data_IF_259126238534
#
_entry.id   IF_259126238534
#
_cell.length_a   1.000
_cell.length_b   1.000
_cell.length_c   1.000
_cell.angle_alpha   90.00
_cell.angle_beta   90.00
_cell.angle_gamma   90.00
#
_symmetry.space_group_name_H-M   'P 1'
#
loop_
_entity.id
_entity.type
_entity.pdbx_description
1 polymer ?
#
# COMPACT_ATOMS: atom_id res chain seq x y z
N UNK A 1 19.61 9.28 23.21
CA UNK A 1 20.05 9.49 22.12
C UNK A 1 18.98 9.06 21.12
N UNK A 2 18.73 10.17 19.76
CA UNK A 2 17.35 10.07 19.42
C UNK A 2 17.79 9.02 18.35
N UNK A 3 16.96 7.57 18.07
CA UNK A 3 16.81 6.94 17.32
C UNK A 3 16.15 6.86 15.84
N UNK A 4 16.42 8.21 15.60
CA UNK A 4 15.51 8.58 14.39
C UNK A 4 16.27 8.52 13.01
N UNK A 5 15.70 7.25 12.70
CA UNK A 5 15.70 6.37 11.13
C UNK A 5 16.17 4.92 11.52
N UNK A 6 16.72 4.56 12.52
CA UNK A 6 16.79 3.50 12.73
C UNK A 6 16.06 2.18 13.08
N UNK A 7 15.62 1.06 12.14
CA UNK A 7 15.05 0.19 11.80
C UNK A 7 14.11 -0.13 13.38
N UNK A 8 12.96 -0.17 13.76
CA UNK A 8 12.05 -0.88 15.19
C UNK A 8 12.88 -2.24 15.25
N UNK A 9 13.19 -2.69 16.57
CA UNK A 9 13.51 -4.14 17.19
C UNK A 9 12.57 -4.83 17.06
N UNK A 10 12.74 -5.81 16.63
CA UNK A 10 11.71 -6.64 16.93
C UNK A 10 10.85 -6.72 18.33
N UNK A 11 11.37 -6.49 19.56
CA UNK A 11 10.66 -5.89 20.75
C UNK A 11 10.26 -4.70 21.08
N UNK A 12 10.63 -3.99 19.96
CA UNK A 12 9.56 -2.50 20.23
C UNK A 12 7.86 -2.56 19.94
N UNK A 13 7.53 -1.31 20.67
CA UNK A 13 5.96 -1.06 20.63
C UNK A 13 5.93 -1.47 18.89
N UNK A 14 3.93 -2.17 19.11
CA UNK A 14 3.26 -1.81 17.75
C UNK A 14 3.19 -0.81 16.86
N UNK A 15 2.65 0.10 17.77
CA UNK A 15 3.10 1.90 17.15
C UNK A 15 4.01 1.73 16.74
N UNK A 16 4.97 1.97 17.45
CA UNK A 16 6.76 2.05 17.12
C UNK A 16 6.77 1.58 15.71
N UNK A 17 6.50 0.23 15.56
CA UNK A 17 6.85 -0.21 14.39
C UNK A 17 5.90 -0.06 12.91
N UNK A 18 4.39 0.65 13.26
CA UNK A 18 3.81 0.50 12.22
C UNK A 18 3.92 2.54 12.10
N UNK A 19 4.24 3.27 13.01
CA UNK A 19 4.83 4.30 12.49
C UNK A 19 5.97 4.43 12.10
N UNK A 20 6.84 3.67 12.19
CA UNK A 20 8.04 3.77 11.49
C UNK A 20 7.61 2.90 9.76
N UNK A 21 6.72 2.55 9.19
CA UNK A 21 6.47 1.80 8.34
C UNK A 21 5.64 2.74 7.65
N UNK A 22 4.82 3.63 8.25
CA UNK A 22 3.87 4.90 7.95
C UNK A 22 4.67 5.87 7.04
N UNK A 23 5.84 6.24 7.91
CA UNK A 23 6.88 7.03 7.72
C UNK A 23 7.71 6.96 6.44
N UNK A 24 7.99 5.26 6.47
CA UNK A 24 9.08 5.40 4.90
C UNK A 24 8.08 5.36 3.84
N UNK A 25 6.98 4.71 4.21
CA UNK A 25 6.30 4.89 2.79
C UNK A 25 5.66 6.00 2.46
N UNK A 26 5.46 7.05 3.53
CA UNK A 26 4.47 8.51 3.22
C UNK A 26 6.01 9.63 2.42
N UNK A 27 6.74 9.27 3.38
CA UNK A 27 8.46 9.71 2.55
C UNK A 27 8.79 9.39 1.71
N UNK A 28 8.89 8.02 1.25
CA UNK A 28 9.28 8.12 -0.46
C UNK A 28 7.83 8.05 -1.12
N UNK A 29 6.74 8.32 -0.75
CA UNK A 29 5.77 8.87 -2.25
C UNK A 29 5.72 10.47 -2.14
N UNK A 30 6.24 10.94 -0.96
CA UNK A 30 6.20 12.28 -1.00
C UNK A 30 7.56 12.69 -2.24
N UNK A 31 8.71 12.12 -1.83
CA UNK A 31 10.34 12.64 -2.25
C UNK A 31 9.90 11.94 -3.61
N UNK A 32 10.06 10.68 -4.01
CA UNK A 32 9.56 10.33 -5.47
C UNK A 32 8.28 10.42 -6.58
N UNK A 33 7.64 11.51 -5.50
CA UNK A 33 6.26 11.88 -6.07
C UNK A 33 5.88 10.76 -6.64
N UNK A 34 5.58 9.33 -5.94
CA UNK A 34 5.27 8.15 -6.47
C UNK A 34 3.61 8.62 -7.41
N UNK A 35 3.29 7.61 -8.37
CA UNK A 35 2.16 7.70 -9.32
C UNK A 35 1.15 7.00 -8.49
N UNK A 36 0.22 7.09 -8.61
CA UNK A 36 -1.07 6.75 -7.83
C UNK A 36 -1.50 5.48 -8.85
N UNK A 37 -1.01 4.93 -10.00
CA UNK A 37 -1.01 3.29 -10.34
C UNK A 37 0.05 2.48 -10.09
N UNK A 38 1.34 3.38 -9.70
CA UNK A 38 2.61 2.42 -9.26
C UNK A 38 2.12 2.20 -7.53
N UNK A 39 1.53 3.15 -6.94
CA UNK A 39 1.23 2.70 -5.64
C UNK A 39 0.17 1.97 -5.73
N UNK A 40 -0.76 1.68 -6.24
CA UNK A 40 -1.96 0.91 -6.28
C UNK A 40 -1.15 -0.25 -6.73
N UNK A 41 -0.42 -0.71 -7.24
CA UNK A 41 -0.06 -1.56 -7.77
C UNK A 41 1.16 -2.62 -6.82
N UNK A 42 1.98 -1.80 -6.02
CA UNK A 42 2.81 -2.06 -5.39
C UNK A 42 2.08 -2.73 -3.59
N UNK A 43 1.34 -1.84 -3.64
CA UNK A 43 0.08 -1.69 -2.13
C UNK A 43 -0.42 -2.78 -2.54
N UNK A 44 -1.36 -3.52 -3.20
CA UNK A 44 -2.14 -4.62 -4.26
C UNK A 44 -1.27 -6.02 -3.89
N UNK A 45 0.21 -5.54 -4.45
CA UNK A 45 0.90 -7.14 -4.45
C UNK A 45 1.07 -7.57 -3.33
N UNK A 46 1.59 -6.15 -2.28
CA UNK A 46 2.11 -6.54 -1.14
C UNK A 46 1.03 -6.92 0.09
N UNK A 47 -0.29 -6.49 -0.34
CA UNK A 47 -1.54 -6.92 0.66
C UNK A 47 -2.06 -8.45 0.17
N UNK A 48 -1.95 -8.44 -1.70
CA UNK A 48 -1.99 -10.09 -1.65
C UNK A 48 -0.69 -10.93 -1.24
N UNK A 49 0.38 -10.63 -1.20
CA UNK A 49 1.20 -11.86 -0.50
C UNK A 49 0.96 -11.93 0.69
N UNK A 50 0.96 -11.05 1.60
CA UNK A 50 0.53 -11.12 2.72
C UNK A 50 -1.06 -11.70 3.39
N UNK A 51 -1.75 -11.64 2.86
CA UNK A 51 -3.34 -12.24 2.80
C UNK A 51 -3.22 -13.88 2.51
N UNK A 52 -2.27 -14.06 1.49
CA UNK A 52 -1.82 -15.20 0.88
C UNK A 52 -1.33 -16.05 2.21
N UNK A 53 -0.37 -16.01 2.85
CA UNK A 53 0.42 -16.37 4.15
C UNK A 53 -0.67 -16.43 5.18
N UNK A 54 -1.80 -16.02 5.23
CA UNK A 54 -2.68 -15.62 6.16
C UNK A 54 -3.99 -16.86 6.20
N UNK A 55 -4.05 -16.59 4.68
CA UNK A 55 -5.14 -17.54 4.21
C UNK A 55 -4.65 -19.15 4.46
N UNK A 56 -3.44 -19.34 3.97
CA UNK A 56 -2.89 -20.46 4.21
C UNK A 56 -2.72 -20.75 5.71
N UNK A 57 -2.43 -20.41 6.45
CA UNK A 57 -2.43 -20.16 8.18
C UNK A 57 -3.69 -20.57 8.81
N UNK A 58 -4.58 -19.73 8.48
CA UNK A 58 -6.18 -19.88 8.77
C UNK A 58 -6.18 -20.98 8.36
N UNK A 59 -6.20 -21.68 6.93
CA UNK A 59 -6.77 -22.79 6.61
C UNK A 59 -6.43 -24.47 7.38
N UNK A 60 -5.14 -24.01 7.35
CA UNK A 60 -4.26 -24.99 8.43
C UNK A 60 -4.83 -25.37 9.87
N UNK A 61 -5.44 -23.93 10.52
CA UNK A 61 -6.16 -23.54 12.31
C UNK A 61 -7.33 -24.17 11.74
N UNK A 62 -8.03 -24.42 10.74
CA UNK A 62 -9.26 -24.25 10.50
C UNK A 62 -10.16 -22.94 10.93
N UNK A 63 -9.58 -21.77 11.23
CA UNK A 63 -9.98 -20.25 11.26
C UNK A 63 -10.69 -19.86 9.99
N UNK A 64 -11.66 -18.99 10.33
CA UNK A 64 -11.60 -17.82 9.06
C UNK A 64 -10.62 -16.30 9.72
N UNK A 65 -10.67 -15.78 8.05
CA UNK A 65 -10.17 -14.34 8.44
C UNK A 65 -10.91 -13.40 8.43
N UNK A 66 -11.39 -12.55 9.49
CA UNK A 66 -11.96 -11.06 9.93
C UNK A 66 -12.23 -10.34 8.02
N UNK A 67 -13.55 -10.29 7.98
CA UNK A 67 -13.62 -9.52 6.45
C UNK A 67 -12.64 -7.98 6.23
N UNK A 68 -12.34 -7.64 7.59
CA UNK A 68 -11.64 -6.01 7.48
C UNK A 68 -10.58 -6.46 7.30
N UNK A 69 -10.05 -7.52 7.16
CA UNK A 69 -8.61 -7.88 6.72
C UNK A 69 -8.75 -7.86 4.91
N UNK A 70 -9.60 -9.47 4.69
CA UNK A 70 -10.13 -9.94 3.56
C UNK A 70 -10.06 -9.17 2.57
N UNK A 71 -11.30 -7.76 3.07
CA UNK A 71 -11.83 -7.31 2.05
C UNK A 71 -11.20 -6.10 2.12
N UNK A 72 -11.25 -5.42 0.58
CA UNK A 72 -11.00 -3.65 0.55
C UNK A 72 -11.68 -3.26 1.20
N UNK A 73 -11.43 -1.68 2.26
CA UNK A 73 -12.27 -1.02 2.67
C UNK A 73 -13.51 0.14 1.63
N UNK A 74 -14.20 0.44 1.99
CA UNK A 74 -15.39 0.98 1.52
C UNK A 74 -14.73 2.50 0.90
N UNK A 75 -14.76 3.12 0.12
CA UNK A 75 -13.77 4.35 -0.86
C UNK A 75 -15.24 5.61 0.16
N UNK A 76 -15.39 6.47 0.26
CA UNK A 76 -15.95 7.67 0.64
C UNK A 76 -15.73 8.60 -0.15
N UNK A 77 -17.15 9.19 -1.09
CA UNK A 77 -16.74 9.80 -1.93
C UNK A 77 -17.28 9.69 -3.30
N UNK A 78 -17.96 10.53 -4.08
CA UNK A 78 -18.59 10.12 -5.20
C UNK A 78 -17.75 9.51 -6.53
N UNK A 79 -18.26 8.08 -6.76
CA UNK A 79 -17.74 7.45 -7.65
C UNK A 79 -18.48 8.25 -9.19
N UNK A 80 -17.29 8.75 -9.77
CA UNK A 80 -17.47 9.01 -11.22
C UNK A 80 -16.94 8.18 -12.10
N UNK A 81 -17.71 7.66 -12.96
CA UNK A 81 -17.92 6.26 -13.29
C UNK A 81 -16.12 6.83 -14.85
N UNK A 82 -15.47 5.52 -14.28
CA UNK A 82 -13.97 6.25 -15.02
C UNK A 82 -14.78 6.02 -16.41
N UNK A 83 -13.62 7.04 -17.50
CA UNK A 83 -13.62 6.66 -18.79
C UNK A 83 -12.53 5.63 -19.62
N UNK A 84 -12.37 5.10 -18.32
CA UNK A 84 -10.95 3.84 -18.59
C UNK A 84 -10.73 3.52 -20.07
N UNK A 85 -12.34 3.75 -20.66
CA UNK A 85 -12.18 2.87 -22.12
C UNK A 85 -11.71 3.39 -23.13
N UNK A 86 -10.76 4.35 -22.87
CA UNK A 86 -9.98 5.40 -23.99
C UNK A 86 -8.70 4.84 -23.74
N UNK A 87 -8.32 3.66 -23.15
CA UNK A 87 -6.72 3.47 -22.80
C UNK A 87 -6.28 1.83 -22.11
N UNK A 88 -5.64 1.31 -23.56
CA UNK A 88 -5.38 -0.43 -23.16
C UNK A 88 -4.08 -0.58 -22.12
N UNK A 89 -4.59 -1.73 -21.30
CA UNK A 89 -3.13 -1.81 -19.99
C UNK A 89 -1.95 -1.89 -20.83
N UNK A 90 -2.14 -2.42 -21.44
CA UNK A 90 -0.40 -2.84 -22.20
C UNK A 90 0.46 -1.43 -22.35
N UNK A 91 0.16 -0.28 -22.84
CA UNK A 91 0.16 0.89 -22.43
C UNK A 91 0.81 1.70 -21.70
N UNK A 92 -0.48 1.25 -20.70
CA UNK A 92 0.00 1.79 -19.33
C UNK A 92 1.06 1.26 -18.73
N UNK A 93 1.19 -0.61 -18.31
CA UNK A 93 1.91 -0.98 -18.27
C UNK A 93 3.57 -0.62 -18.61
N UNK A 94 3.19 -0.47 -20.25
CA UNK A 94 4.64 0.26 -20.90
C UNK A 94 5.22 1.17 -19.95
N UNK A 95 4.24 2.63 -19.14
CA UNK A 95 4.90 3.82 -19.14
C UNK A 95 5.25 3.76 -17.58
N UNK A 96 4.67 2.53 -16.77
CA UNK A 96 5.38 2.61 -15.57
C UNK A 96 7.05 2.45 -15.64
N UNK A 97 7.94 2.97 -14.29
CA UNK A 97 8.78 2.66 -13.59
C UNK A 97 8.74 1.39 -12.50
N UNK A 98 9.27 0.41 -13.18
CA UNK A 98 9.84 -0.77 -12.35
C UNK A 98 10.54 -0.14 -11.38
N UNK A 99 11.67 0.13 -11.50
CA UNK A 99 13.40 0.82 -10.12
C UNK A 99 12.22 1.22 -9.45
N UNK A 100 11.83 2.11 -9.43
CA UNK A 100 10.54 3.21 -8.52
C UNK A 100 9.64 1.69 -7.55
N UNK A 101 8.78 0.82 -8.30
CA UNK A 101 8.06 0.21 -7.73
C UNK A 101 9.10 -0.38 -6.99
N UNK A 102 10.11 -0.89 -7.40
CA UNK A 102 10.91 -1.76 -6.73
C UNK A 102 11.56 -1.53 -5.08
N UNK A 103 11.83 -0.07 -5.30
CA UNK A 103 12.42 0.42 -4.26
C UNK A 103 11.11 0.51 -3.15
N UNK A 104 10.02 0.86 -3.52
CA UNK A 104 8.38 1.04 -2.70
C UNK A 104 8.43 -0.36 -1.84
N UNK A 105 8.51 -1.68 -3.19
CA UNK A 105 8.18 -2.78 -2.69
C UNK A 105 9.34 -3.28 -1.43
N UNK A 106 10.27 -2.90 -1.61
CA UNK A 106 11.63 -3.42 -0.93
C UNK A 106 11.41 -2.75 0.56
N UNK A 107 11.23 -1.38 0.31
CA UNK A 107 10.67 -0.59 2.22
C UNK A 107 9.61 -1.78 2.58
N UNK A 108 8.72 -1.76 1.88
CA UNK A 108 7.38 -2.42 2.70
C UNK A 108 8.25 -3.53 2.84
N UNK A 109 8.66 -4.26 2.33
CA UNK A 109 9.35 -5.85 2.57
C UNK A 109 10.58 -6.01 3.62
N UNK A 110 11.28 -4.88 3.95
CA UNK A 110 12.62 -4.69 4.44
C UNK A 110 11.72 -4.62 6.16
N UNK A 111 10.92 -3.10 6.67
CA UNK A 111 10.75 -3.01 7.33
C UNK A 111 9.68 -3.92 8.09
N UNK A 112 8.70 -4.42 7.62
CA UNK A 112 7.42 -5.72 7.99
C UNK A 112 8.57 -6.73 8.69
N UNK A 113 9.45 -7.52 7.52
CA UNK A 113 10.45 -8.53 8.04
C UNK A 113 11.49 -8.27 9.29
N UNK A 114 11.71 -7.04 8.60
CA UNK A 114 13.13 -6.67 9.81
C UNK A 114 13.01 -5.76 11.16
N UNK A 115 11.47 -5.40 11.28
CA UNK A 115 10.76 -5.17 12.87
C UNK A 115 9.68 -6.09 13.30
N UNK A 116 9.87 -7.58 12.04
CA UNK A 116 8.88 -8.71 12.67
C UNK A 116 7.29 -7.93 12.73
N UNK A 117 7.25 -7.37 12.15
CA UNK A 117 5.41 -6.78 12.25
C UNK A 117 4.94 -7.91 11.52
N UNK A 118 3.51 -8.03 12.45
CA UNK A 118 2.79 -9.38 12.58
C UNK A 118 2.12 -9.10 11.01
N UNK A 119 1.43 -9.94 10.08
CA UNK A 119 0.97 -9.88 8.97
C UNK A 119 -0.44 -9.14 8.78
N UNK A 120 -1.17 -9.32 10.17
CA UNK A 120 -2.54 -9.30 10.28
C UNK A 120 -2.50 -7.64 10.54
N UNK A 121 -1.36 -6.74 11.09
CA UNK A 121 -1.24 -5.41 11.63
C UNK A 121 -0.67 -4.63 10.04
N UNK A 122 0.27 -4.99 9.52
CA UNK A 122 0.70 -4.96 8.29
C UNK A 122 -0.23 -4.27 7.64
N UNK A 123 -1.29 -5.64 6.98
CA UNK A 123 -2.51 -5.71 6.30
C UNK A 123 -3.50 -4.74 6.30
N UNK A 124 -3.52 -4.38 7.80
CA UNK A 124 -4.28 -3.37 8.14
C UNK A 124 -4.10 -1.99 7.82
N UNK A 125 -2.87 -1.57 7.84
CA UNK A 125 -2.05 -0.54 7.84
C UNK A 125 -2.05 -0.30 6.39
N UNK A 126 -1.89 -1.48 5.34
CA UNK A 126 -1.78 -1.43 3.95
C UNK A 126 -3.44 -1.04 3.44
N UNK A 127 -3.69 -1.39 3.95
CA UNK A 127 -5.78 -1.19 3.87
C UNK A 127 -6.12 0.32 3.60
N UNK A 128 -5.33 0.60 4.94
CA UNK A 128 -5.56 2.42 4.96
C UNK A 128 -4.70 3.43 3.94
N UNK A 129 -3.75 2.73 3.00
CA UNK A 129 -2.95 2.47 2.00
C UNK A 129 -4.13 2.99 0.70
N UNK A 130 -4.50 1.70 0.46
CA UNK A 130 -5.25 0.62 -0.36
C UNK A 130 -6.68 2.00 -0.65
N UNK A 131 -7.06 2.46 0.51
CA UNK A 131 -8.48 2.92 0.60
C UNK A 131 -8.03 4.25 0.08
N UNK A 132 -7.15 5.69 0.63
CA UNK A 132 -6.64 6.57 -0.42
C UNK A 132 -6.66 6.57 -1.61
N UNK A 133 -5.84 5.49 -1.91
CA UNK A 133 -5.26 5.62 -3.49
C UNK A 133 -6.81 4.57 -4.42
N UNK A 134 -7.37 4.33 -3.95
CA UNK A 134 -8.87 3.49 -4.72
C UNK A 134 -9.56 4.94 -4.52
N UNK A 135 -9.80 5.66 -3.99
CA UNK A 135 -10.46 7.48 -3.55
C UNK A 135 -9.99 8.26 -4.63
N UNK A 136 -8.28 8.14 -4.89
CA UNK A 136 -8.22 8.54 -5.85
C UNK A 136 -7.98 8.36 -7.73
N UNK A 137 -7.73 6.87 -7.81
CA UNK A 137 -8.14 6.57 -8.61
C UNK A 137 -9.83 6.20 -9.59
N UNK A 138 -10.46 6.22 -8.28
CA UNK A 138 -12.12 6.67 -9.13
C UNK A 138 -12.57 8.18 -9.48
N UNK A 139 -11.42 9.51 -8.87
CA UNK A 139 -11.47 10.36 -9.36
C UNK A 139 -10.68 10.61 -10.39
N UNK A 140 -9.86 9.64 -10.92
CA UNK A 140 -9.14 9.85 -12.21
C UNK A 140 -9.58 9.46 -13.63
N UNK A 141 -10.03 10.80 -14.57
CA UNK A 141 -10.47 10.79 -15.34
C UNK A 141 -9.48 10.50 -16.99
N UNK A 142 -8.82 10.40 -16.71
CA UNK A 142 -7.87 10.47 -17.76
C UNK A 142 -6.18 9.50 -17.57
N UNK A 143 -5.44 9.19 -18.34
CA UNK A 143 -4.06 8.41 -18.06
C UNK A 143 -3.46 9.45 -17.59
N UNK A 144 -3.36 11.17 -17.79
CA UNK A 144 -2.57 11.86 -16.94
C UNK A 144 -2.76 11.86 -15.47
N UNK A 145 -4.14 11.50 -14.73
CA UNK A 145 -4.65 11.56 -13.73
C UNK A 145 -4.07 9.94 -12.97
N UNK A 146 -3.79 8.81 -13.39
CA UNK A 146 -3.11 7.64 -13.29
C UNK A 146 -1.66 7.99 -13.14
N UNK A 147 -1.17 8.59 -13.48
CA UNK A 147 0.46 9.24 -13.93
C UNK A 147 0.71 10.11 -12.51
N UNK A 148 -0.21 10.56 -12.07
CA UNK A 148 -0.13 12.11 -10.98
C UNK A 148 0.51 11.49 -10.16
N UNK A 149 1.47 12.24 -8.93
CA UNK A 149 1.68 11.86 -7.94
C UNK A 149 0.28 11.77 -6.89
N UNK A 150 0.79 10.56 -6.18
CA UNK A 150 -0.34 10.16 -5.00
C UNK A 150 -0.44 11.64 -4.08
N UNK A 151 -1.60 11.87 -3.43
CA UNK A 151 -1.70 13.10 -2.40
C UNK A 151 -2.13 12.23 -1.74
N UNK A 152 -1.30 12.44 -0.72
CA UNK A 152 -1.29 12.33 0.87
C UNK A 152 -2.00 13.17 2.11
N UNK A 153 -2.98 13.21 2.98
CA UNK A 153 -3.75 14.23 3.52
C UNK A 153 -2.58 14.76 4.79
N UNK A 154 -2.21 16.04 5.19
CA UNK A 154 -2.03 16.16 6.18
C UNK A 154 -1.81 15.18 7.64
N UNK A 155 -2.77 14.60 7.55
CA UNK A 155 -3.32 13.91 9.52
C UNK A 155 -3.21 12.24 8.53
N UNK A 156 -2.29 11.77 7.35
CA UNK A 156 -2.32 10.83 7.10
C UNK A 156 -1.09 9.84 7.52
#
# INVERSE_FOLDING_TARGET
MDNEGEMPSPAASMEEKLLFLQENLSNFVKQYNLPIIESALVISKYINILLNELKKKASLEKENLPLEITDPWPITGEMKTPKIEDFPLDKLMQNIDQDRMDIFDTIIRTIINGSEIPFVNAVMLLRDWERVIRTQLVKSTSPGHLFSPLELDDNF
#
